data_IF_562553556560
#
_entry.id   IF_562553556560
#
_cell.length_a   1.000
_cell.length_b   1.000
_cell.length_c   1.000
_cell.angle_alpha   90.00
_cell.angle_beta   90.00
_cell.angle_gamma   90.00
#
_symmetry.space_group_name_H-M   'P 1'
#
loop_
_entity.id
_entity.type
_entity.pdbx_description
1 polymer ?
#
# COMPACT_ATOMS: atom_id res chain seq x y z
N UNK A 1 -16.82 -67.69 5.57
CA UNK A 1 -15.57 -67.59 5.85
C UNK A 1 -14.82 -66.66 5.05
N UNK A 2 -14.32 -65.30 5.27
CA UNK A 2 -13.20 -64.31 4.56
C UNK A 2 -13.56 -64.10 3.36
N UNK A 3 -13.59 -63.31 3.31
CA UNK A 3 -13.47 -62.10 1.91
C UNK A 3 -12.31 -61.06 2.60
N UNK A 4 -10.84 -61.27 1.35
CA UNK A 4 -9.77 -61.14 1.84
C UNK A 4 -10.09 -59.38 0.88
N UNK A 5 -10.09 -58.08 1.27
CA UNK A 5 -9.65 -56.99 0.86
C UNK A 5 -8.00 -56.47 0.75
N UNK A 6 -7.71 -55.80 -0.13
CA UNK A 6 -6.70 -55.29 -0.34
C UNK A 6 -6.43 -54.05 0.82
N UNK A 7 -5.71 -54.32 1.80
CA UNK A 7 -5.61 -53.11 3.07
C UNK A 7 -4.80 -52.10 2.25
N UNK A 8 -5.82 -50.97 1.85
CA UNK A 8 -5.08 -49.60 1.85
C UNK A 8 -4.39 -48.62 3.08
N UNK A 9 -3.00 -49.52 3.29
CA UNK A 9 -2.60 -48.67 4.08
C UNK A 9 -1.80 -47.04 3.84
N UNK A 10 -2.61 -46.47 3.54
CA UNK A 10 -2.52 -44.71 3.11
C UNK A 10 -1.39 -44.33 4.90
N UNK A 11 0.10 -44.89 4.41
CA UNK A 11 0.28 -43.64 5.67
C UNK A 11 -0.02 -42.50 5.67
N UNK A 12 0.31 -41.73 6.62
CA UNK A 12 0.28 -39.95 6.36
C UNK A 12 1.80 -39.53 5.74
N UNK A 13 1.04 -38.97 4.65
CA UNK A 13 1.47 -37.98 3.53
C UNK A 13 2.12 -36.83 4.76
N UNK A 14 3.78 -37.03 5.12
CA UNK A 14 4.10 -35.67 5.99
C UNK A 14 4.06 -34.92 4.69
N UNK A 15 2.87 -33.89 4.85
CA UNK A 15 3.16 -33.03 3.53
C UNK A 15 3.73 -31.62 4.74
N UNK A 16 5.42 -32.03 5.31
CA UNK A 16 5.88 -31.19 5.74
C UNK A 16 6.68 -30.41 4.22
N UNK A 17 5.58 -29.83 3.34
CA UNK A 17 6.09 -28.95 1.78
C UNK A 17 7.41 -27.91 3.00
N UNK A 18 9.07 -28.75 2.68
CA UNK A 18 9.45 -27.24 2.74
C UNK A 18 9.41 -25.94 1.75
N UNK A 19 8.22 -25.35 1.65
CA UNK A 19 8.36 -24.48 0.81
C UNK A 19 9.72 -23.55 1.18
N UNK A 20 10.50 -23.72 0.76
CA UNK A 20 11.56 -22.45 0.39
C UNK A 20 10.98 -21.54 0.18
N UNK A 21 10.64 -20.22 0.83
CA UNK A 21 10.31 -19.34 0.42
C UNK A 21 10.93 -18.73 -1.00
N UNK A 22 10.33 -18.37 -2.01
CA UNK A 22 10.57 -18.44 -2.84
C UNK A 22 11.61 -17.28 -3.13
N UNK A 23 12.64 -17.31 -3.66
CA UNK A 23 14.28 -16.46 -4.04
C UNK A 23 13.36 -15.00 -4.72
N UNK A 24 13.27 -14.11 -3.57
CA UNK A 24 13.21 -12.28 -4.26
C UNK A 24 14.56 -11.89 -4.97
N UNK A 25 14.45 -11.21 -5.67
CA UNK A 25 15.64 -9.89 -5.95
C UNK A 25 15.09 -8.48 -5.41
N UNK A 26 15.23 -9.09 -4.19
CA UNK A 26 15.37 -7.70 -3.11
C UNK A 26 16.42 -7.15 -2.71
N UNK A 27 16.59 -5.51 -2.04
CA UNK A 27 17.54 -4.59 -1.79
C UNK A 27 18.98 -5.28 -1.30
N UNK A 28 20.18 -4.72 -1.69
CA UNK A 28 21.29 -4.99 -0.93
C UNK A 28 20.89 -4.46 0.44
N UNK A 29 21.48 -5.07 1.33
CA UNK A 29 21.78 -4.49 3.21
C UNK A 29 22.01 -2.76 2.99
N UNK A 30 22.99 -2.56 2.21
CA UNK A 30 23.56 -0.98 1.94
C UNK A 30 21.88 -0.09 1.91
N UNK A 31 21.40 -0.71 0.45
CA UNK A 31 20.30 -0.09 -0.02
C UNK A 31 19.29 0.06 0.95
N UNK A 32 19.08 -1.61 1.72
CA UNK A 32 18.24 -1.37 2.66
C UNK A 32 18.05 -0.37 4.30
N UNK A 33 19.51 0.15 4.59
CA UNK A 33 19.58 1.07 5.23
C UNK A 33 19.82 2.22 4.62
N UNK A 34 19.80 2.80 3.32
CA UNK A 34 19.68 3.94 2.84
C UNK A 34 18.20 3.73 3.12
N UNK A 35 17.15 2.96 2.53
CA UNK A 35 15.49 3.43 2.48
C UNK A 35 14.76 3.54 3.95
N UNK A 36 15.76 2.46 4.49
CA UNK A 36 15.25 3.05 6.21
C UNK A 36 15.57 4.50 6.79
N UNK A 37 16.73 4.46 6.54
CA UNK A 37 17.27 6.33 7.08
C UNK A 37 16.27 7.42 6.18
N UNK A 38 16.10 7.39 4.64
CA UNK A 38 15.32 8.23 4.23
C UNK A 38 13.85 8.41 4.61
N UNK A 39 13.19 6.95 4.76
CA UNK A 39 11.73 6.70 5.44
C UNK A 39 12.10 7.18 6.94
N UNK A 40 12.82 6.92 7.87
CA UNK A 40 12.99 7.58 9.29
C UNK A 40 12.83 9.13 9.21
N UNK A 41 14.00 9.69 7.72
CA UNK A 41 14.42 11.30 8.07
C UNK A 41 12.90 11.84 7.94
N UNK A 42 12.45 11.34 6.76
CA UNK A 42 10.84 11.66 6.47
C UNK A 42 10.45 11.91 6.97
N UNK A 43 10.00 11.03 8.26
CA UNK A 43 8.63 10.92 9.61
C UNK A 43 9.43 11.88 10.61
N UNK A 44 10.77 12.12 10.89
CA UNK A 44 11.19 12.98 12.01
C UNK A 44 10.91 14.37 11.69
N UNK A 45 11.53 14.69 10.01
CA UNK A 45 10.87 16.44 9.34
C UNK A 45 10.11 16.57 9.22
N UNK A 46 8.97 15.99 8.88
CA UNK A 46 7.72 15.94 8.88
C UNK A 46 7.16 16.33 10.09
N UNK A 47 7.48 15.78 10.93
CA UNK A 47 7.33 15.78 12.94
C UNK A 47 7.57 17.28 12.82
N UNK A 48 8.05 17.72 12.50
CA UNK A 48 8.64 19.27 13.24
C UNK A 48 7.55 20.62 12.73
N UNK A 49 6.87 20.82 13.70
CA UNK A 49 5.75 21.98 13.42
C UNK A 49 4.90 21.64 12.04
N UNK A 50 4.35 20.54 12.18
CA UNK A 50 3.50 20.13 11.30
C UNK A 50 2.08 21.26 11.12
N UNK A 51 1.41 21.29 10.12
CA UNK A 51 0.24 22.56 10.60
C UNK A 51 -1.12 21.86 11.47
N UNK A 52 -1.30 20.42 11.68
CA UNK A 52 -1.58 19.91 13.08
C UNK A 52 -0.78 18.56 13.37
N UNK A 53 -0.89 18.74 14.57
CA UNK A 53 -0.26 17.06 14.85
C UNK A 53 -1.52 15.86 14.78
N UNK A 54 -2.67 16.23 15.23
CA UNK A 54 -3.63 15.41 14.90
C UNK A 54 -3.58 14.90 13.78
N UNK A 55 -4.29 15.73 12.38
CA UNK A 55 -4.19 15.27 11.01
C UNK A 55 -2.51 14.62 10.72
N UNK A 56 -1.38 15.10 11.05
CA UNK A 56 -0.30 14.54 11.41
C UNK A 56 -0.26 13.02 11.31
N UNK A 57 -0.38 13.12 12.27
CA UNK A 57 -0.73 11.83 13.02
C UNK A 57 -1.49 10.56 12.27
N UNK A 58 -2.54 10.93 11.70
CA UNK A 58 -3.55 10.52 11.08
C UNK A 58 -2.89 9.81 9.93
N UNK A 59 -2.60 10.49 9.10
CA UNK A 59 -1.40 10.56 7.94
C UNK A 59 -0.20 9.50 7.81
N UNK A 60 0.28 9.98 8.95
CA UNK A 60 1.48 8.72 8.90
C UNK A 60 1.57 7.88 9.62
N UNK A 61 0.10 7.34 10.72
CA UNK A 61 0.08 5.90 11.08
C UNK A 61 0.53 4.76 10.55
N UNK A 62 0.45 4.75 8.72
CA UNK A 62 0.75 3.95 7.70
C UNK A 62 2.01 3.37 7.79
N UNK A 63 2.76 4.78 7.63
CA UNK A 63 4.20 4.39 8.29
C UNK A 63 4.95 4.20 9.33
N UNK A 64 4.07 4.48 10.49
CA UNK A 64 4.68 4.36 11.85
C UNK A 64 4.42 2.83 11.67
N UNK A 65 2.59 2.09 11.49
CA UNK A 65 2.90 0.67 11.54
C UNK A 65 3.09 -0.08 10.08
N UNK A 66 3.74 0.34 8.99
CA UNK A 66 3.89 -0.57 7.71
C UNK A 66 5.69 -0.37 7.83
N UNK A 67 6.49 0.25 8.48
CA UNK A 67 8.08 0.30 8.62
C UNK A 67 8.14 -0.75 10.15
N UNK A 68 7.56 -1.06 10.92
CA UNK A 68 8.16 -1.63 11.77
C UNK A 68 8.17 -3.13 11.22
N UNK A 69 6.39 -3.09 10.46
CA UNK A 69 6.13 -4.91 10.06
C UNK A 69 6.48 -5.08 8.84
N UNK A 70 7.41 -4.83 8.39
CA UNK A 70 8.32 -4.67 6.89
C UNK A 70 9.70 -4.96 7.64
N UNK A 71 9.77 -4.18 8.28
CA UNK A 71 11.14 -4.80 9.21
C UNK A 71 11.45 -5.90 9.82
N UNK A 72 10.08 -6.50 10.40
CA UNK A 72 10.02 -7.56 11.52
C UNK A 72 9.81 -8.56 10.49
N UNK A 73 9.06 -8.60 9.55
CA UNK A 73 9.15 -9.96 8.64
C UNK A 73 10.46 -9.79 7.41
N UNK A 74 10.99 -8.83 7.51
CA UNK A 74 12.39 -8.80 6.44
C UNK A 74 12.85 -9.96 6.02
N UNK A 75 13.40 -11.01 7.01
CA UNK A 75 14.09 -12.34 7.04
C UNK A 75 12.76 -13.08 6.57
N UNK A 76 12.29 -13.19 6.95
CA UNK A 76 11.05 -14.42 6.80
C UNK A 76 10.34 -14.30 5.41
N UNK A 77 9.80 -12.77 5.07
CA UNK A 77 9.36 -12.55 3.74
C UNK A 77 9.62 -11.45 3.41
N UNK A 78 10.91 -11.42 2.20
CA UNK A 78 11.60 -10.27 1.90
C UNK A 78 11.00 -9.93 0.91
N UNK A 79 10.62 -8.31 0.55
CA UNK A 79 10.09 -7.87 -0.27
C UNK A 79 11.22 -7.33 -1.74
N UNK A 80 10.38 -7.69 -2.62
CA UNK A 80 10.98 -7.27 -3.69
C UNK A 80 11.55 -5.63 -3.77
N UNK A 81 12.98 -5.66 -4.19
CA UNK A 81 13.33 -4.06 -4.05
C UNK A 81 12.24 -3.26 -4.73
N UNK A 82 11.79 -3.32 -5.84
CA UNK A 82 10.55 -2.64 -6.69
C UNK A 82 9.68 -2.12 -5.53
N UNK A 83 8.91 -3.28 -4.70
CA UNK A 83 8.09 -2.78 -3.60
C UNK A 83 8.93 -2.06 -2.37
N UNK A 84 10.15 -2.23 -2.01
CA UNK A 84 10.73 -1.30 -1.29
C UNK A 84 11.02 -0.11 -1.75
N UNK A 85 11.28 0.23 -2.96
CA UNK A 85 11.67 1.75 -3.23
C UNK A 85 10.28 2.51 -3.30
N UNK A 86 8.95 1.53 -3.54
CA UNK A 86 7.44 2.58 -3.55
C UNK A 86 6.81 2.33 -2.63
N UNK A 87 7.09 1.51 -1.40
CA UNK A 87 6.80 1.88 0.16
C UNK A 87 7.69 3.20 0.47
N UNK A 88 8.95 3.34 0.12
CA UNK A 88 9.33 4.65 0.47
C UNK A 88 8.91 5.84 0.32
N UNK A 89 9.10 5.84 -1.59
CA UNK A 89 7.99 6.73 -2.04
C UNK A 89 6.77 7.05 -1.38
N UNK A 90 5.84 6.18 -1.17
CA UNK A 90 4.90 6.12 -0.67
C UNK A 90 4.73 6.39 0.76
N UNK A 91 5.62 6.64 1.74
CA UNK A 91 6.13 6.82 2.92
C UNK A 91 6.41 8.63 3.23
N UNK A 92 6.83 8.83 1.93
CA UNK A 92 7.32 10.63 1.66
C UNK A 92 6.32 11.23 1.30
N UNK A 93 5.53 10.87 0.68
CA UNK A 93 4.15 11.30 0.29
C UNK A 93 2.92 11.05 1.64
N UNK A 94 3.09 10.27 2.33
CA UNK A 94 2.06 10.80 3.37
C UNK A 94 3.20 11.36 4.41
N UNK A 95 4.23 11.54 4.55
CA UNK A 95 5.38 12.28 5.36
C UNK A 95 4.90 14.03 4.68
N UNK A 96 4.92 14.32 3.79
CA UNK A 96 4.78 15.42 2.66
C UNK A 96 3.45 15.92 3.11
N UNK A 97 2.67 15.44 2.53
CA UNK A 97 0.83 15.58 3.04
C UNK A 97 0.94 16.08 4.53
N UNK A 98 1.05 14.92 5.39
CA UNK A 98 0.74 14.96 7.11
C UNK A 98 1.59 16.11 7.07
N UNK A 99 2.56 17.01 6.96
CA UNK A 99 3.15 18.17 7.60
C UNK A 99 2.63 19.38 7.18
N UNK A 100 1.93 18.84 6.12
CA UNK A 100 1.34 20.61 5.05
C UNK A 100 0.03 20.26 5.88
N UNK A 101 -0.80 19.44 5.69
CA UNK A 101 -1.82 19.10 5.58
C UNK A 101 -2.39 18.50 4.16
N UNK A 102 -3.23 17.63 3.60
CA UNK A 102 -3.13 17.41 2.15
C UNK A 102 -4.04 18.66 1.77
N UNK A 103 -4.73 19.41 2.00
CA UNK A 103 -5.18 21.11 1.83
C UNK A 103 -4.74 22.06 1.62
N UNK A 104 -3.57 22.00 2.06
CA UNK A 104 -2.30 23.08 2.38
C UNK A 104 -0.96 23.02 1.18
N UNK A 105 -0.72 21.62 0.80
CA UNK A 105 0.69 21.42 0.66
C UNK A 105 1.30 22.45 -0.41
N UNK A 106 2.38 23.03 -0.10
CA UNK A 106 2.83 23.84 -1.43
C UNK A 106 3.15 23.75 -2.85
N UNK A 107 3.43 21.99 -2.99
CA UNK A 107 3.37 21.55 -4.28
C UNK A 107 1.97 21.66 -5.08
N UNK A 108 1.13 21.38 -3.88
CA UNK A 108 -0.48 21.19 -4.28
C UNK A 108 -0.79 22.71 -4.63
N UNK A 109 -0.68 23.74 -4.11
CA UNK A 109 -0.74 25.08 -4.65
C UNK A 109 0.29 25.50 -6.06
N UNK A 110 1.02 25.10 -5.72
CA UNK A 110 1.69 25.69 -7.15
C UNK A 110 0.74 24.86 -8.31
N UNK A 111 0.38 23.71 -8.38
CA UNK A 111 0.22 22.94 -9.26
C UNK A 111 -1.52 23.43 -9.67
N UNK A 112 -2.35 23.92 -8.60
CA UNK A 112 -3.96 24.83 -8.54
C UNK A 112 -3.34 26.09 -8.93
N UNK A 113 -2.39 26.68 -9.01
CA UNK A 113 -2.48 28.12 -9.39
C UNK A 113 -1.43 27.91 -10.99
N UNK A 114 -0.68 27.03 -11.29
CA UNK A 114 0.05 26.96 -12.91
C UNK A 114 -1.34 26.04 -13.69
N UNK A 115 -2.61 25.57 -13.30
CA UNK A 115 -3.43 24.61 -14.06
C UNK A 115 -4.80 25.56 -13.68
N UNK A 116 -5.21 26.53 -12.94
CA UNK A 116 -6.32 27.21 -12.78
C UNK A 116 -7.37 26.36 -11.88
N UNK A 117 -6.98 25.59 -11.19
CA UNK A 117 -7.48 24.66 -10.57
C UNK A 117 -8.29 25.52 -9.01
N UNK A 118 -10.04 24.81 -9.02
CA UNK A 118 -10.38 25.44 -7.62
C UNK A 118 -9.95 25.05 -6.69
N UNK A 119 -9.19 24.49 -6.04
CA UNK A 119 -8.76 23.54 -5.04
C UNK A 119 -7.34 23.06 -5.41
N UNK A 120 -7.14 22.80 -4.15
CA UNK A 120 -5.58 21.91 -4.31
C UNK A 120 -6.16 20.25 -4.48
N UNK A 121 -5.10 19.76 -5.30
CA UNK A 121 -5.61 18.57 -5.71
C UNK A 121 -4.23 17.41 -5.00
N UNK A 122 -3.55 17.78 -3.98
CA UNK A 122 -2.41 17.17 -3.60
C UNK A 122 -3.05 15.37 -2.71
N UNK A 123 -4.24 15.25 -2.25
CA UNK A 123 -5.13 14.93 -1.55
C UNK A 123 -5.38 13.45 -2.77
N UNK A 124 -5.98 13.79 -3.51
CA UNK A 124 -6.21 13.19 -5.00
C UNK A 124 -5.10 12.54 -5.48
N UNK A 125 -4.12 13.23 -5.60
CA UNK A 125 -2.54 12.61 -6.17
C UNK A 125 -2.22 11.50 -5.28
N UNK A 126 -2.03 11.47 -3.56
CA UNK A 126 -2.06 10.78 -2.50
C UNK A 126 -3.02 9.56 -2.73
N UNK A 127 -4.24 9.53 -3.40
CA UNK A 127 -5.27 8.93 -3.38
C UNK A 127 -4.77 7.89 -4.37
N UNK A 128 -4.18 8.40 -5.17
CA UNK A 128 -3.69 7.55 -6.30
C UNK A 128 -2.54 6.94 -6.56
N UNK A 129 -1.56 7.03 -5.50
CA UNK A 129 -0.40 6.21 -4.87
C UNK A 129 -0.79 5.61 -3.77
N UNK A 130 -2.08 6.01 -3.02
CA UNK A 130 -2.86 4.96 -2.01
C UNK A 130 -3.71 3.77 -2.87
N UNK A 131 -3.68 3.75 -4.41
CA UNK A 131 -4.09 2.67 -5.07
C UNK A 131 -2.33 2.30 -5.56
N UNK A 132 -1.53 2.85 -6.20
CA UNK A 132 -0.76 2.85 -6.92
C UNK A 132 0.18 1.82 -5.86
N UNK A 133 0.66 2.00 -5.19
CA UNK A 133 1.81 1.44 -4.07
C UNK A 133 1.27 0.02 -3.10
N UNK A 134 0.17 0.22 -2.72
CA UNK A 134 -0.44 -1.44 -2.10
C UNK A 134 -0.52 -1.98 -3.01
N UNK A 135 -1.19 -1.87 -4.58
CA UNK A 135 -1.66 -2.57 -5.45
C UNK A 135 -0.28 -3.81 -5.56
N UNK A 136 0.82 -3.26 -5.82
CA UNK A 136 2.36 -3.88 -5.74
C UNK A 136 2.16 -4.88 -4.72
N UNK A 137 2.08 -4.21 -2.95
CA UNK A 137 2.21 -4.93 -2.09
C UNK A 137 1.08 -6.15 -2.36
N UNK A 138 -0.23 -5.87 -2.19
CA UNK A 138 -1.25 -6.94 -2.09
C UNK A 138 -0.87 -7.81 -3.34
N UNK A 139 -0.99 -7.92 -4.38
CA UNK A 139 -0.36 -8.35 -5.50
C UNK A 139 0.93 -9.66 -5.18
N UNK A 140 2.03 -8.70 -4.23
CA UNK A 140 3.28 -9.93 -4.21
C UNK A 140 2.69 -10.72 -2.54
N UNK A 141 1.88 -10.05 -1.91
CA UNK A 141 1.70 -11.23 -1.01
C UNK A 141 0.40 -12.22 -1.63
N UNK A 142 -0.38 -12.16 -2.69
CA UNK A 142 -1.41 -13.04 -3.31
C UNK A 142 -0.74 -13.72 -3.92
N UNK A 143 0.39 -13.15 -4.72
CA UNK A 143 1.54 -14.25 -5.30
C UNK A 143 2.07 -15.45 -4.64
N UNK A 144 2.59 -14.90 -3.80
CA UNK A 144 3.47 -15.80 -2.78
C UNK A 144 2.84 -16.84 -1.88
N UNK A 145 1.64 -15.91 -1.23
CA UNK A 145 0.94 -16.87 -0.26
C UNK A 145 -0.51 -18.18 -0.40
N UNK A 146 -0.81 -17.47 -1.89
CA UNK A 146 -2.03 -18.21 -2.26
C UNK A 146 -1.73 -18.70 -3.80
N UNK A 147 -2.51 -19.73 -4.04
CA UNK A 147 -2.10 -20.30 -5.30
C UNK A 147 -2.96 -19.88 -6.55
N UNK A 148 -3.89 -18.10 -6.69
CA UNK A 148 -4.38 -17.66 -7.59
C UNK A 148 -3.91 -17.16 -8.38
N UNK A 149 -4.30 -17.41 -9.83
CA UNK A 149 -3.91 -16.99 -11.22
C UNK A 149 -3.37 -15.72 -11.15
N UNK A 150 -3.22 -14.93 -12.62
CA UNK A 150 -2.64 -13.83 -12.66
C UNK A 150 -4.43 -12.66 -12.42
N UNK A 151 -5.29 -13.08 -13.06
CA UNK A 151 -6.23 -12.28 -13.42
C UNK A 151 -6.88 -12.49 -11.70
N UNK A 152 -7.35 -13.22 -11.10
CA UNK A 152 -7.90 -13.12 -9.93
C UNK A 152 -7.02 -12.79 -9.20
N UNK A 153 -5.67 -12.35 -8.95
CA UNK A 153 -4.75 -11.88 -8.11
C UNK A 153 -4.48 -10.39 -8.44
N UNK A 154 -4.51 -9.50 -9.92
CA UNK A 154 -4.78 -8.45 -10.24
C UNK A 154 -6.23 -8.05 -10.01
N UNK A 155 -7.50 -8.56 -9.94
CA UNK A 155 -8.67 -8.29 -9.27
C UNK A 155 -8.62 -8.09 -8.13
N UNK A 156 -8.08 -8.95 -7.15
CA UNK A 156 -8.47 -9.11 -5.99
C UNK A 156 -7.29 -8.15 -5.13
N UNK A 157 -6.22 -7.71 -5.76
CA UNK A 157 -5.18 -6.37 -5.75
C UNK A 157 -6.05 -5.25 -5.80
N UNK A 158 -7.28 -4.86 -6.77
CA UNK A 158 -7.44 -3.80 -7.25
C UNK A 158 -8.80 -3.88 -5.71
N UNK A 159 -9.52 -4.98 -5.52
CA UNK A 159 -10.60 -4.76 -4.60
C UNK A 159 -9.90 -4.47 -2.92
N UNK A 160 -8.79 -4.71 -2.88
CA UNK A 160 -8.01 -4.73 -1.69
C UNK A 160 -7.70 -3.18 -1.06
N UNK A 161 -7.54 -2.46 -2.78
CA UNK A 161 -7.08 -0.87 -2.20
C UNK A 161 -8.29 -0.49 -2.48
N UNK A 162 -9.32 -0.85 -3.21
CA UNK A 162 -10.60 0.05 -3.17
C UNK A 162 -11.62 0.18 -1.72
N UNK A 163 -11.35 -1.24 -1.09
CA UNK A 163 -11.82 -1.80 0.92
C UNK A 163 -11.06 -0.83 1.30
N UNK A 164 -9.78 -0.69 1.10
CA UNK A 164 -9.10 0.23 1.80
C UNK A 164 -9.10 1.44 1.76
N UNK A 165 -9.26 1.97 0.88
CA UNK A 165 -9.90 3.43 0.69
C UNK A 165 -11.56 3.51 0.91
N UNK A 166 -12.47 2.89 0.82
CA UNK A 166 -13.72 3.04 1.20
C UNK A 166 -13.49 3.16 2.83
N UNK A 167 -12.88 2.27 3.25
CA UNK A 167 -12.49 2.53 4.65
C UNK A 167 -11.94 3.52 5.38
N UNK A 168 -10.66 3.85 4.94
CA UNK A 168 -10.76 5.10 5.31
C UNK A 168 -10.99 6.28 5.24
N UNK A 169 -11.93 6.73 4.33
CA UNK A 169 -13.33 7.41 3.90
C UNK A 169 -14.04 7.43 4.99
N UNK A 170 -14.77 6.18 5.30
CA UNK A 170 -15.43 6.26 6.66
C UNK A 170 -14.81 6.72 7.95
N UNK A 171 -13.70 6.25 7.95
CA UNK A 171 -13.08 6.68 9.18
C UNK A 171 -12.82 8.34 8.88
N UNK A 172 -12.65 8.86 7.99
CA UNK A 172 -12.76 10.51 8.01
C UNK A 172 -14.03 10.96 8.02
N UNK A 173 -15.48 10.56 7.47
CA UNK A 173 -16.67 10.93 7.56
C UNK A 173 -17.38 10.66 9.23
N UNK A 174 -16.66 9.52 10.01
CA UNK A 174 -17.23 8.80 11.01
C UNK A 174 -16.24 10.07 12.13
N UNK A 175 -14.99 10.32 11.73
CA UNK A 175 -14.31 11.66 12.65
C UNK A 175 -15.23 12.76 12.92
N UNK A 176 -15.32 13.18 11.53
CA UNK A 176 -16.44 14.62 11.13
C UNK A 176 -17.36 14.65 12.35
N UNK A 177 -18.48 13.59 12.12
CA UNK A 177 -19.44 13.78 12.88
C UNK A 177 -19.40 13.64 14.13
N UNK A 178 -18.56 12.88 14.67
CA UNK A 178 -18.07 12.71 15.99
C UNK A 178 -17.46 14.59 16.43
N UNK A 179 -17.00 14.72 15.84
CA UNK A 179 -16.37 16.00 16.61
C UNK A 179 -16.68 17.27 16.00
N UNK A 180 -17.80 17.12 15.44
CA UNK A 180 -18.67 18.46 15.15
C UNK A 180 -18.75 19.44 14.31
N UNK A 181 -18.18 19.03 12.96
CA UNK A 181 -17.67 20.35 12.02
C UNK A 181 -16.50 20.37 11.92
N UNK A 182 -15.95 20.56 13.11
CA UNK A 182 -14.34 20.94 13.64
C UNK A 182 -13.01 20.14 13.30
N UNK A 183 -14.00 19.26 12.47
CA UNK A 183 -12.96 18.68 11.92
C UNK A 183 -12.56 18.47 10.21
N UNK A 184 -13.44 19.42 9.53
CA UNK A 184 -13.08 19.76 8.39
C UNK A 184 -12.00 19.87 7.63
N UNK A 185 -11.04 20.31 8.44
CA UNK A 185 -9.62 20.37 8.07
C UNK A 185 -9.05 19.22 7.81
N UNK A 186 -9.30 17.97 8.51
CA UNK A 186 -8.91 16.10 8.05
C UNK A 186 -9.77 16.02 6.92
N UNK A 187 -11.11 16.80 6.60
CA UNK A 187 -11.66 15.92 5.70
C UNK A 187 -11.20 16.22 4.26
N UNK A 188 -10.47 17.64 3.88
CA UNK A 188 -9.65 18.28 2.94
C UNK A 188 -10.47 18.44 1.87
N UNK A 189 -12.13 18.62 1.96
CA UNK A 189 -13.04 18.55 0.84
C UNK A 189 -12.84 20.20 0.51
N UNK A 190 -12.19 21.14 0.65
CA UNK A 190 -12.07 22.39 0.10
C UNK A 190 -13.58 22.42 -0.72
N UNK A 191 -14.76 22.49 0.02
CA UNK A 191 -16.21 22.80 -0.73
C UNK A 191 -16.16 21.76 -1.82
N UNK A 192 -15.75 21.00 -2.36
CA UNK A 192 -16.21 19.55 -3.05
C UNK A 192 -17.05 18.74 -2.57
N UNK A 193 -18.07 18.68 -2.63
CA UNK A 193 -19.05 17.66 -1.77
C UNK A 193 -19.01 16.06 -3.08
N UNK A 194 -18.00 15.71 -3.77
CA UNK A 194 -17.39 14.38 -4.31
C UNK A 194 -16.11 14.20 -3.72
N UNK A 195 -15.89 14.71 -3.08
CA UNK A 195 -14.01 14.17 -2.20
C UNK A 195 -13.81 12.58 -2.64
N UNK A 196 -14.78 12.36 -1.69
CA UNK A 196 -14.27 11.03 -0.89
C UNK A 196 -14.97 10.44 -2.36
N UNK A 197 -16.03 10.09 -3.52
CA UNK A 197 -16.31 9.48 -4.54
C UNK A 197 -15.01 9.77 -5.38
N UNK A 198 -14.11 10.90 -5.36
CA UNK A 198 -12.87 11.21 -6.64
C UNK A 198 -11.87 10.52 -5.57
N UNK A 199 -11.83 10.33 -4.38
CA UNK A 199 -10.73 9.59 -3.60
C UNK A 199 -10.57 8.42 -3.78
N UNK A 200 -11.97 8.17 -3.81
CA UNK A 200 -12.09 6.39 -3.78
C UNK A 200 -11.71 5.88 -5.01
N UNK A 201 -12.37 6.74 -6.58
CA UNK A 201 -12.06 6.71 -7.43
C UNK A 201 -10.35 6.46 -8.01
N UNK A 202 -10.10 7.07 -7.45
CA UNK A 202 -8.71 7.86 -8.35
C UNK A 202 -7.49 6.89 -7.47
N UNK A 203 -7.99 5.96 -6.08
CA UNK A 203 -7.22 5.02 -5.92
C UNK A 203 -7.48 3.65 -6.82
N UNK A 204 -8.67 3.28 -6.91
CA UNK A 204 -9.31 2.69 -8.12
C UNK A 204 -8.14 2.71 -9.28
N UNK A 205 -8.01 3.50 -9.80
CA UNK A 205 -6.92 3.82 -11.17
C UNK A 205 -5.78 4.16 -10.56
N UNK A 206 -5.33 4.32 -9.46
CA UNK A 206 -3.71 4.00 -9.08
C UNK A 206 -3.67 2.71 -8.75
N UNK A 207 -4.13 1.66 -8.89
CA UNK A 207 -4.13 0.42 -8.78
C UNK A 207 -4.16 -0.42 -9.85
N UNK A 208 -5.28 -0.09 -10.62
CA UNK A 208 -5.13 -0.33 -11.90
C UNK A 208 -3.79 0.13 -12.85
N UNK A 209 -3.59 1.01 -13.16
CA UNK A 209 -2.08 1.54 -13.16
C UNK A 209 -1.13 0.99 -12.98
N UNK A 210 -1.18 0.57 -11.57
CA UNK A 210 0.48 -0.03 -11.14
C UNK A 210 0.43 -1.66 -12.02
N UNK A 211 -0.80 -2.17 -11.94
CA UNK A 211 -0.80 -3.40 -12.24
C UNK A 211 -0.60 -3.30 -13.89
N UNK A 212 -0.80 -2.46 -14.39
CA UNK A 212 -0.95 -2.15 -16.02
C UNK A 212 0.56 -2.21 -16.22
N UNK A 213 1.52 -1.21 -15.33
CA UNK A 213 2.54 -0.81 -15.80
C UNK A 213 4.17 -1.14 -15.10
N UNK A 214 3.76 -2.05 -13.93
CA UNK A 214 4.77 -2.62 -12.94
C UNK A 214 4.51 -4.07 -12.85
N UNK A 215 3.79 -4.88 -13.66
CA UNK A 215 3.43 -6.18 -13.34
C UNK A 215 4.52 -7.00 -14.22
N UNK A 216 5.28 -6.38 -15.14
CA UNK A 216 6.46 -7.24 -15.84
C UNK A 216 7.79 -6.86 -15.51
N UNK A 217 7.84 -5.25 -14.85
CA UNK A 217 9.41 -5.14 -13.85
C UNK A 217 9.14 -6.22 -12.63
N UNK A 218 8.07 -6.47 -11.86
CA UNK A 218 7.60 -6.84 -10.34
C UNK A 218 7.72 -8.42 -10.99
N UNK A 219 7.74 -9.10 -11.74
CA UNK A 219 7.44 -10.50 -12.31
C UNK A 219 9.02 -10.64 -12.45
N UNK A 220 9.56 -9.76 -12.91
CA UNK A 220 10.95 -10.12 -13.09
C UNK A 220 12.35 -10.13 -11.45
N UNK A 221 11.03 -9.81 -10.85
CA UNK A 221 11.89 -9.55 -9.56
C UNK A 221 11.76 -10.78 -8.42
N UNK A 222 10.53 -11.70 -8.55
CA UNK A 222 9.82 -12.57 -8.36
C UNK A 222 9.96 -13.92 -9.06
N UNK A 223 10.21 -15.04 -8.13
CA UNK A 223 11.05 -16.43 -8.38
C UNK A 223 10.28 -16.85 -9.82
N UNK A 224 11.30 -17.69 -10.60
CA UNK A 224 10.50 -18.54 -11.82
C UNK A 224 9.75 -19.58 -11.23
N UNK A 225 9.88 -20.23 -9.85
CA UNK A 225 8.58 -21.06 -9.06
C UNK A 225 7.66 -20.54 -9.25
N UNK A 226 7.29 -19.10 -8.71
CA UNK A 226 5.83 -18.17 -8.53
C UNK A 226 5.63 -18.22 -10.14
N UNK A 227 6.50 -18.07 -11.64
CA UNK A 227 6.32 -17.87 -12.46
C UNK A 227 5.43 -18.93 -12.74
N UNK A 228 6.03 -20.26 -12.72
CA UNK A 228 5.73 -21.76 -13.50
C UNK A 228 4.56 -22.27 -13.15
N UNK A 229 4.25 -21.80 -11.56
CA UNK A 229 2.87 -22.13 -10.86
C UNK A 229 1.81 -21.54 -11.68
N UNK A 230 1.91 -20.25 -12.40
CA UNK A 230 1.21 -19.66 -13.34
C UNK A 230 0.90 -19.90 -14.90
#
# INVERSE_FOLDING_TARGET
>A
MMVTGPSCAAGPANFRHSMGMPTVRGVSPAEGRVLVGVTVAGLVLSAIAPKSYGTWALEVIWVLAGLPLVLFYRKRFPLTRLLCWLLVFHALVLCYGGHYTYAETPLGAWFQEWLGTSRNHYDRFAHVVQGFVPAIAVRELLLRLTPLGRGWTAFLAVCVCATISVGFELVEWGAALALGGAATDFLGTQGDIWDTQWDMFLCVCGALLALLLLRRVHDRQLDAAVQVRQ
#
